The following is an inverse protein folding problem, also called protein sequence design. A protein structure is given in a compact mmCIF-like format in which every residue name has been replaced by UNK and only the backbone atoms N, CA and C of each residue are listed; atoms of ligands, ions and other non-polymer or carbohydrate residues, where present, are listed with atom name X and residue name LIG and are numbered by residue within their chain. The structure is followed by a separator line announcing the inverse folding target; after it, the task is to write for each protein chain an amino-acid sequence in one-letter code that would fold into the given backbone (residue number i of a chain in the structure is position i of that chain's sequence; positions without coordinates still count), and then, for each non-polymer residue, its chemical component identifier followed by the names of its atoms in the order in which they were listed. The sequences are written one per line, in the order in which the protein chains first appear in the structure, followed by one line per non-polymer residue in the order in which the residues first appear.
data_IF_745321994928
#
_entry.id   IF_745321994928
#
_cell.length_a   1.000
_cell.length_b   1.000
_cell.length_c   1.000
_cell.angle_alpha   90.00
_cell.angle_beta   90.00
_cell.angle_gamma   90.00
#
_symmetry.space_group_name_H-M   'P 1'
#
loop_
_entity.id
_entity.type
_entity.pdbx_description
1 polymer ?
#
# COMPACT_ATOMS: atom_id res chain seq x y z
N UNK A 1 2.25 -13.34 7.29
CA UNK A 1 2.81 -11.58 6.23
C UNK A 1 2.34 -9.79 6.76
N UNK A 2 2.97 -9.32 7.15
CA UNK A 2 2.61 -8.07 7.13
C UNK A 2 2.43 -7.53 5.98
N UNK A 3 1.51 -6.97 5.75
CA UNK A 3 0.92 -5.97 4.19
C UNK A 3 1.71 -4.80 4.15
N UNK A 4 1.92 -4.62 3.16
CA UNK A 4 2.59 -3.24 2.29
C UNK A 4 1.56 -1.83 3.24
N UNK A 5 2.55 -0.67 3.72
CA UNK A 5 1.41 0.34 4.09
C UNK A 5 1.18 1.09 3.38
N UNK A 6 0.10 1.47 2.58
CA UNK A 6 -0.29 2.40 2.35
C UNK A 6 -1.65 2.92 2.77
N UNK A 7 -1.60 4.35 3.40
CA UNK A 7 -2.86 4.92 4.30
C UNK A 7 -3.21 3.81 5.78
N UNK A 8 -3.05 3.28 5.78
CA UNK A 8 -3.71 1.65 6.59
C UNK A 8 -3.58 2.41 8.32
N UNK A 9 -2.60 3.27 8.40
CA UNK A 9 -2.91 3.95 9.80
C UNK A 9 -3.67 5.34 10.01
N UNK A 10 -4.17 5.79 8.74
CA UNK A 10 -4.96 6.59 8.93
C UNK A 10 -6.33 6.03 8.70
N UNK A 11 -6.25 5.37 8.14
CA UNK A 11 -8.10 4.51 8.03
C UNK A 11 -8.19 3.50 8.90
N UNK A 12 -7.56 2.88 9.36
CA UNK A 12 -7.75 1.56 10.64
C UNK A 12 -7.78 2.21 12.09
N UNK A 13 -6.60 3.00 12.41
CA UNK A 13 -6.54 3.39 13.75
C UNK A 13 -7.55 4.90 14.35
N UNK A 14 -7.54 5.48 13.11
CA UNK A 14 -8.20 6.71 13.32
C UNK A 14 -9.67 7.33 12.80
N UNK A 15 -10.15 6.05 12.35
CA UNK A 15 -11.44 5.95 12.09
C UNK A 15 -11.87 4.53 12.06
N UNK A 16 -11.89 3.13 11.65
CA UNK A 16 -12.33 2.16 11.46
C UNK A 16 -12.28 1.95 13.08
N UNK A 17 -11.10 1.51 13.76
CA UNK A 17 -11.42 1.41 14.55
C UNK A 17 -12.10 2.49 15.86
N UNK A 18 -12.76 3.41 15.37
CA UNK A 18 -13.86 4.19 16.24
C UNK A 18 -15.29 3.57 15.88
N UNK A 19 -15.43 3.03 15.34
CA UNK A 19 -17.05 2.51 14.75
C UNK A 19 -17.42 1.40 15.75
N UNK A 20 -18.56 0.80 15.43
CA UNK A 20 -19.10 -0.78 15.99
C UNK A 20 -18.91 -1.67 15.34
N UNK A 21 -17.58 -1.87 14.75
CA UNK A 21 -17.42 -3.11 13.86
C UNK A 21 -16.08 -3.37 14.77
N UNK A 22 -16.43 -4.78 15.26
CA UNK A 22 -15.71 -5.94 15.02
C UNK A 22 -14.42 -6.33 15.13
N UNK A 23 -13.62 -5.12 14.86
CA UNK A 23 -12.07 -4.85 14.19
C UNK A 23 -11.02 -5.77 15.52
N UNK A 24 -10.30 -6.63 14.58
CA UNK A 24 -8.89 -7.40 15.49
C UNK A 24 -7.85 -7.10 14.41
N UNK A 25 -6.98 -7.31 14.75
CA UNK A 25 -5.64 -7.72 13.77
C UNK A 25 -4.14 -8.59 14.88
N UNK A 26 -3.62 -9.36 13.67
CA UNK A 26 -2.98 -10.19 14.04
C UNK A 26 -1.69 -9.74 15.51
N UNK A 27 -1.08 -8.83 15.22
CA UNK A 27 -0.44 -7.78 16.20
C UNK A 27 -0.84 -7.73 17.54
N UNK A 28 -2.23 -7.19 17.49
CA UNK A 28 -2.71 -7.09 19.30
C UNK A 28 -3.84 -8.26 19.52
N UNK A 29 -4.04 -9.54 18.49
CA UNK A 29 -4.57 -10.61 18.86
C UNK A 29 -4.56 -11.57 17.73
N UNK A 30 -3.04 -12.34 17.99
CA UNK A 30 -2.35 -13.26 17.02
C UNK A 30 -3.25 -14.70 17.12
N UNK A 31 -3.69 -15.16 18.18
CA UNK A 31 -4.59 -16.38 18.26
C UNK A 31 -6.01 -16.30 17.97
N UNK A 32 -6.75 -15.28 18.25
CA UNK A 32 -7.74 -15.00 17.62
C UNK A 32 -8.24 -14.86 15.60
N UNK A 33 -6.89 -13.72 15.44
CA UNK A 33 -6.65 -13.78 14.11
C UNK A 33 -6.04 -15.34 13.16
N UNK A 34 -5.65 -16.31 13.97
CA UNK A 34 -5.16 -17.32 13.39
C UNK A 34 -6.68 -18.40 13.41
N UNK A 35 -7.31 -18.19 14.53
CA UNK A 35 -8.84 -18.63 14.64
C UNK A 35 -9.54 -18.76 13.77
N UNK A 36 -9.62 -17.08 13.15
CA UNK A 36 -10.26 -16.62 12.24
C UNK A 36 -9.94 -17.14 11.04
N UNK A 37 -9.13 -17.15 10.67
CA UNK A 37 -7.91 -17.16 9.21
C UNK A 37 -8.29 -18.64 8.98
N UNK A 38 -8.68 -19.74 9.97
CA UNK A 38 -8.40 -21.14 9.79
C UNK A 38 -10.11 -21.59 9.85
N UNK A 39 -11.09 -20.64 9.95
CA UNK A 39 -12.52 -20.78 9.41
C UNK A 39 -12.69 -20.44 8.53
N UNK A 40 -11.92 -19.19 7.29
CA UNK A 40 -12.63 -19.08 6.12
C UNK A 40 -11.98 -20.08 5.61
N UNK A 41 -12.76 -20.30 4.49
CA UNK A 41 -13.24 -21.27 3.52
C UNK A 41 -13.37 -20.29 2.10
N UNK A 42 -13.28 -20.91 0.93
CA UNK A 42 -13.94 -20.16 -0.29
C UNK A 42 -14.78 -19.42 -0.62
N UNK A 43 -16.24 -20.21 -0.08
CA UNK A 43 -17.38 -19.61 -0.01
C UNK A 43 -17.20 -18.49 0.99
N UNK A 44 -16.71 -18.36 2.54
CA UNK A 44 -16.57 -17.09 2.93
C UNK A 44 -15.65 -16.46 2.36
N UNK A 45 -14.50 -16.31 1.76
CA UNK A 45 -13.89 -15.15 0.93
C UNK A 45 -15.10 -15.13 0.24
N UNK A 46 -15.84 -14.86 -0.35
CA UNK A 46 -17.25 -14.67 -1.71
C UNK A 46 -18.01 -13.34 -0.99
N UNK A 47 -17.90 -13.51 0.37
CA UNK A 47 -18.90 -12.81 1.08
C UNK A 47 -18.19 -11.54 1.65
N UNK A 48 -17.15 -11.48 1.64
CA UNK A 48 -16.02 -10.36 2.30
C UNK A 48 -15.99 -9.06 0.82
N UNK A 49 -16.37 -8.12 1.33
CA UNK A 49 -15.73 -6.53 0.81
C UNK A 49 -14.43 -6.98 0.54
N UNK A 50 -13.19 -7.09 -0.21
CA UNK A 50 -11.59 -6.92 0.14
C UNK A 50 -11.41 -5.82 -0.88
N UNK A 51 -10.96 -4.86 -0.20
CA UNK A 51 -10.22 -3.26 -1.15
C UNK A 51 -8.67 -3.29 -0.49
N UNK A 52 -8.74 -2.41 -1.33
CA UNK A 52 -6.97 -2.43 -1.11
C UNK A 52 -6.80 -0.85 -1.59
N UNK A 53 -5.53 0.07 -1.02
CA UNK A 53 -5.22 1.39 -1.75
C UNK A 53 -3.55 1.32 -2.08
N UNK A 54 -3.10 1.92 -3.39
CA UNK A 54 -2.67 1.68 -4.20
C UNK A 54 -1.34 3.26 -3.95
N UNK A 55 -0.61 3.60 -4.41
CA UNK A 55 0.26 4.87 -4.74
C UNK A 55 1.14 4.76 -5.90
N UNK A 56 1.35 6.18 -6.24
CA UNK A 56 2.22 6.32 -7.46
C UNK A 56 3.24 5.71 -6.97
N UNK A 57 3.55 4.67 -7.95
CA UNK A 57 4.76 3.79 -7.84
C UNK A 57 6.56 4.56 -7.73
N UNK A 58 6.80 5.76 -8.52
CA UNK A 58 7.50 6.47 -8.33
C UNK A 58 7.85 7.78 -6.96
N UNK A 59 6.77 8.13 -6.44
CA UNK A 59 6.80 8.41 -5.36
C UNK A 59 6.80 7.71 -3.96
N UNK A 60 6.23 6.06 -4.10
CA UNK A 60 6.02 5.06 -3.40
C UNK A 60 7.49 4.67 -3.00
N UNK A 61 8.39 4.46 -4.42
CA UNK A 61 9.72 4.03 -4.53
C UNK A 61 10.55 4.94 -3.28
N UNK A 62 10.79 6.71 -3.65
CA UNK A 62 10.97 7.42 -2.42
C UNK A 62 10.79 7.71 -1.52
N UNK A 63 9.76 7.53 -0.95
CA UNK A 63 9.03 7.20 0.75
C UNK A 63 9.26 5.67 1.42
N UNK A 64 9.90 4.77 0.41
CA UNK A 64 10.47 3.37 1.34
C UNK A 64 11.68 4.03 1.34
N UNK A 65 12.32 4.62 0.13
CA UNK A 65 13.92 5.02 0.90
C UNK A 65 14.08 5.80 1.87
N UNK A 66 13.15 7.00 2.05
CA UNK A 66 13.60 8.03 3.03
C UNK A 66 13.26 7.27 4.35
N UNK A 67 11.82 6.20 4.44
CA UNK A 67 11.38 5.64 5.61
C UNK A 67 12.15 4.72 6.34
N UNK A 68 12.98 4.06 5.11
CA UNK A 68 14.45 3.18 5.75
C UNK A 68 15.97 4.01 6.26
N UNK A 69 15.76 5.58 5.79
CA UNK A 69 17.11 5.80 6.11
C UNK A 69 18.04 6.04 4.79
N UNK A 70 17.57 4.61 3.67
CA UNK A 70 18.87 4.24 2.45
C UNK A 70 18.75 5.16 1.46
N UNK A 71 19.45 5.77 1.34
CA UNK A 71 20.10 6.28 -0.01
C UNK A 71 19.23 6.07 -1.30
N UNK A 72 18.45 7.10 -2.00
CA UNK A 72 17.30 6.53 -3.08
C UNK A 72 17.93 5.70 -4.16
N UNK A 73 18.94 6.37 -4.61
CA UNK A 73 20.12 5.17 -5.94
C UNK A 73 20.27 3.53 -5.14
N UNK A 74 21.03 3.64 -4.14
CA UNK A 74 21.29 2.56 -3.52
C UNK A 74 20.39 1.88 -3.04
N UNK A 75 19.13 1.99 -2.78
CA UNK A 75 17.78 1.72 -2.42
C UNK A 75 17.13 0.87 -4.13
N UNK A 76 17.71 1.54 -5.17
CA UNK A 76 17.23 1.14 -6.15
C UNK A 76 18.24 -0.18 -6.26
N UNK A 77 19.68 0.20 -6.69
CA UNK A 77 20.73 -0.55 -7.32
C UNK A 77 20.72 -1.84 -6.50
N UNK A 78 20.45 -1.99 -5.41
CA UNK A 78 20.51 -3.09 -4.27
C UNK A 78 18.95 -3.63 -3.57
N UNK A 79 18.02 -3.44 -4.46
CA UNK A 79 16.75 -3.84 -4.21
C UNK A 79 16.81 -5.46 -3.83
N UNK A 80 17.21 -6.17 -4.85
CA UNK A 80 17.25 -7.40 -4.11
C UNK A 80 17.94 -7.89 -3.02
N UNK A 81 19.02 -7.56 -2.78
CA UNK A 81 20.55 -7.38 -1.74
C UNK A 81 19.59 -7.27 -0.57
N UNK A 82 18.94 -5.96 -0.37
CA UNK A 82 18.48 -5.64 0.76
C UNK A 82 17.14 -6.23 0.81
N UNK A 83 16.43 -6.27 0.34
CA UNK A 83 14.87 -6.80 0.64
C UNK A 83 15.32 -8.19 1.26
N UNK A 84 16.07 -9.27 0.37
CA UNK A 84 16.22 -10.31 0.94
C UNK A 84 16.83 -10.31 2.36
N UNK A 85 17.39 -9.95 2.67
CA UNK A 85 18.48 -9.52 3.90
C UNK A 85 17.02 -9.04 4.98
N UNK A 86 16.31 -8.34 4.72
CA UNK A 86 15.34 -7.62 5.64
C UNK A 86 13.82 -7.37 5.09
N UNK A 87 13.68 -8.38 6.32
CA UNK A 87 11.89 -8.79 5.67
C UNK A 87 10.97 -7.69 6.04
N UNK A 88 11.36 -6.89 6.86
CA UNK A 88 10.57 -5.56 7.25
C UNK A 88 10.56 -4.48 5.84
N UNK A 89 11.44 -4.25 5.09
CA UNK A 89 12.22 -3.82 3.84
C UNK A 89 11.51 -4.40 2.45
N UNK A 90 11.68 -5.97 2.86
CA UNK A 90 10.89 -6.41 1.90
C UNK A 90 9.38 -6.26 1.90
N UNK A 91 8.70 -6.22 2.44
CA UNK A 91 6.80 -6.29 3.31
C UNK A 91 6.55 -4.84 2.50
N UNK A 92 7.35 -3.77 2.88
CA UNK A 92 7.32 -2.52 2.54
C UNK A 92 7.46 -2.09 1.06
N UNK A 93 8.34 -2.57 0.42
CA UNK A 93 9.12 -2.66 -1.24
C UNK A 93 8.16 -3.64 -2.61
N UNK A 94 7.96 -4.50 -1.55
CA UNK A 94 7.58 -5.24 -2.91
C UNK A 94 6.03 -4.54 -3.77
N UNK A 95 5.86 -5.17 -4.56
CA UNK A 95 4.85 -4.26 -5.70
C UNK A 95 3.52 -4.30 -5.06
N UNK A 96 2.99 -3.67 -5.18
CA UNK A 96 1.62 -3.51 -4.95
C UNK A 96 0.70 -4.30 -5.51
N UNK A 97 0.86 -4.53 -6.83
CA UNK A 97 0.27 -5.58 -7.39
C UNK A 97 0.05 -6.96 -6.77
N UNK A 98 1.28 -7.47 -6.21
CA UNK A 98 1.16 -8.70 -5.21
C UNK A 98 -0.24 -8.20 -4.27
N UNK A 99 -0.43 -7.54 -3.62
CA UNK A 99 -1.68 -7.57 -2.80
C UNK A 99 -2.88 -7.33 -3.55
N UNK A 100 -2.91 -7.32 -4.96
CA UNK A 100 -4.33 -6.95 -5.05
C UNK A 100 -4.51 -7.69 -6.04
N UNK A 101 -3.41 -8.63 -7.13
CA UNK A 101 -3.45 -9.64 -8.21
C UNK A 101 -3.01 -10.83 -8.25
N UNK A 102 -3.35 -11.92 -8.34
CA UNK A 102 -2.77 -12.91 -8.72
C UNK A 102 -2.45 -13.79 -10.41
N UNK A 103 -1.43 -13.35 -11.03
CA UNK A 103 -1.50 -12.97 -12.29
C UNK A 103 -2.34 -12.12 -12.88
N UNK A 104 -2.73 -11.71 -13.27
CA UNK A 104 -3.73 -11.00 -13.94
C UNK A 104 -4.68 -10.76 -13.58
N UNK A 105 -4.96 -12.12 -12.59
CA UNK A 105 -6.72 -11.87 -11.49
C UNK A 105 -6.76 -11.16 -11.05
N UNK A 106 -7.19 -9.96 -10.99
CA UNK A 106 -7.62 -8.62 -9.40
C UNK A 106 -8.49 -9.75 -8.67
N UNK A 107 -8.10 -9.90 -7.49
CA UNK A 107 -9.10 -10.39 -6.42
C UNK A 107 -9.66 -9.14 -5.27
N UNK A 108 -9.43 -8.07 -5.50
CA UNK A 108 -10.27 -7.36 -4.85
C UNK A 108 -11.05 -6.76 -5.24
N UNK A 109 -12.18 -6.16 -4.65
CA UNK A 109 -13.41 -5.62 -5.35
C UNK A 109 -12.99 -4.32 -5.13
N UNK A 110 -12.17 -3.36 -4.99
CA UNK A 110 -11.86 -1.52 -4.78
C UNK A 110 -10.26 -1.69 -4.56
N UNK A 111 -10.14 -0.81 -5.36
CA UNK A 111 -8.42 -0.28 -5.44
C UNK A 111 -8.65 0.98 -5.40
N UNK A 112 -8.17 1.61 -4.27
CA UNK A 112 -8.49 3.57 -4.14
C UNK A 112 -7.04 3.47 -4.75
N UNK A 113 -6.41 4.87 -4.12
CA UNK A 113 -5.40 5.67 -4.90
C UNK A 113 -5.08 6.29 -3.69
N UNK A 114 -3.75 6.81 -2.81
CA UNK A 114 -3.45 7.23 -1.83
C UNK A 114 -2.89 8.95 -2.31
N UNK A 115 -3.17 9.53 -3.54
CA UNK A 115 -3.47 10.63 -4.07
C UNK A 115 -5.12 10.98 -3.75
N UNK A 116 -5.71 10.33 -4.15
CA UNK A 116 -6.90 10.40 -3.79
C UNK A 116 -7.74 9.75 -2.37
N UNK A 117 -6.87 9.53 -1.67
CA UNK A 117 -7.22 8.81 -0.21
C UNK A 117 -8.73 8.90 0.85
N UNK A 118 -9.19 10.27 0.94
CA UNK A 118 -10.29 10.58 1.70
C UNK A 118 -11.49 10.13 0.39
N UNK A 119 -11.65 10.53 -0.80
CA UNK A 119 -12.80 10.18 -1.70
C UNK A 119 -12.58 9.00 -1.63
N UNK A 120 -11.68 7.88 -1.82
CA UNK A 120 -11.74 6.82 -2.40
C UNK A 120 -11.95 6.21 -0.54
N UNK A 121 -11.49 6.40 0.35
CA UNK A 121 -11.98 6.07 1.51
C UNK A 121 -14.09 6.33 1.93
N UNK A 122 -14.07 7.08 1.66
CA UNK A 122 -15.34 7.48 1.28
C UNK A 122 -16.44 6.51 0.51
N UNK A 123 -15.92 6.29 -0.49
CA UNK A 123 -16.02 4.98 -0.84
C UNK A 123 -16.43 3.58 -0.22
N UNK A 124 -15.10 3.60 0.48
CA UNK A 124 -15.66 2.15 1.64
C UNK A 124 -16.21 2.41 2.26
N UNK A 125 -16.53 3.63 2.95
CA UNK A 125 -17.32 3.94 4.29
C UNK A 125 -18.98 3.20 3.38
N UNK A 126 -19.10 3.86 2.19
CA UNK A 126 -20.63 3.84 1.94
C UNK A 126 -20.84 2.18 1.65
N UNK A 127 -19.24 1.94 1.01
CA UNK A 127 -19.86 0.28 1.21
C UNK A 127 -20.32 -0.46 2.32
N UNK A 128 -19.30 -0.07 3.15
CA UNK A 128 -19.80 -0.75 4.25
C UNK A 128 -20.64 -0.08 5.27
N UNK A 129 -21.44 0.53 5.19
CA UNK A 129 -22.61 1.22 5.90
C UNK A 129 -21.88 1.90 6.96
N UNK A 130 -20.93 2.63 6.31
CA UNK A 130 -20.46 3.00 7.57
C UNK A 130 -20.02 4.82 7.33
N UNK A 131 -20.05 5.36 8.96
CA UNK A 131 -20.58 7.30 8.20
C UNK A 131 -18.62 7.32 8.38
N UNK A 132 -18.89 8.20 6.80
CA UNK A 132 -17.51 9.10 6.42
C UNK A 132 -17.00 9.92 7.20
N UNK A 133 -15.99 9.82 7.70
CA UNK A 133 -15.13 9.95 8.36
C UNK A 133 -13.99 10.95 7.96
N UNK A 134 -13.72 12.48 8.09
CA UNK A 134 -12.20 13.18 7.81
C UNK A 134 -10.89 12.04 8.03
N UNK A 135 -10.42 11.50 7.15
CA UNK A 135 -9.48 11.36 7.45
C UNK A 135 -7.90 11.83 8.17
N UNK A 136 -7.15 11.94 9.51
CA UNK A 136 -6.19 12.52 9.86
C UNK A 136 -4.88 12.28 8.78
N UNK A 137 -4.52 13.19 8.40
CA UNK A 137 -2.96 13.06 7.88
C UNK A 137 -1.79 12.20 8.95
N UNK A 138 -1.83 11.47 9.02
CA UNK A 138 -0.42 10.62 9.60
C UNK A 138 0.55 11.44 8.98
N UNK A 139 1.54 11.78 10.06
CA UNK A 139 3.27 12.29 9.43
C UNK A 139 3.33 11.61 8.49
N UNK A 140 3.94 12.80 7.13
CA UNK A 140 4.55 12.26 6.24
C UNK A 140 6.51 11.99 6.65
N UNK A 141 6.91 11.39 6.01
CA UNK A 141 8.75 11.99 6.01
C UNK A 141 8.66 13.23 5.17
N UNK A 142 9.50 13.80 6.19
CA UNK A 142 10.03 14.87 5.86
C UNK A 142 11.37 14.90 4.07
N UNK A 143 10.26 15.08 3.49
CA UNK A 143 10.91 14.76 2.06
C UNK A 143 10.58 15.75 0.90
N UNK A 144 11.40 16.47 -0.53
CA UNK A 144 11.34 17.14 -0.93
C UNK A 144 10.11 16.23 -2.07
N UNK A 145 9.55 17.38 -3.47
CA UNK A 145 9.07 16.61 -4.29
C UNK A 145 9.40 15.42 -5.43
N UNK A 146 8.91 14.35 -5.66
CA UNK A 146 9.73 12.79 -5.65
C UNK A 146 10.41 13.08 -7.25
N UNK A 147 9.63 13.55 -7.69
CA UNK A 147 10.60 14.13 -9.29
C UNK A 147 12.08 14.43 -9.22
N UNK A 148 12.34 15.44 -8.17
CA UNK A 148 13.92 15.68 -7.61
C UNK A 148 15.22 14.71 -7.23
N UNK A 149 13.86 13.21 -7.07
CA UNK A 149 15.37 12.49 -6.78
C UNK A 149 15.80 11.58 -8.09
N UNK A 150 14.90 11.21 -9.27
CA UNK A 150 15.07 11.13 -10.59
C UNK A 150 16.40 11.47 -11.55
N UNK A 151 16.63 10.74 -11.75
CA UNK A 151 17.44 10.99 -13.57
C UNK A 151 17.03 9.84 -13.97
N UNK A 152 17.21 9.31 -15.39
CA UNK A 152 16.94 8.46 -16.31
C UNK A 152 17.40 7.05 -15.95
N UNK A 153 18.11 6.73 -15.36
CA UNK A 153 18.66 5.69 -14.61
C UNK A 153 17.52 5.10 -13.28
N UNK A 154 17.53 6.00 -12.44
CA UNK A 154 16.61 5.70 -11.64
C UNK A 154 15.50 5.49 -11.96
N UNK A 155 14.73 6.25 -13.04
CA UNK A 155 13.07 5.71 -13.49
C UNK A 155 13.23 4.33 -14.10
N UNK A 156 14.46 4.14 -15.13
CA UNK A 156 14.67 3.22 -15.41
C UNK A 156 14.39 1.41 -14.35
N UNK A 157 15.19 1.73 -13.33
CA UNK A 157 14.95 1.04 -12.24
C UNK A 157 14.04 1.02 -11.30
N UNK A 158 13.13 1.93 -11.45
CA UNK A 158 12.02 1.79 -10.47
C UNK A 158 10.34 1.34 -11.81
N UNK A 159 10.95 1.41 -12.98
CA UNK A 159 9.97 0.95 -13.92
C UNK A 159 10.17 -0.79 -14.21
N UNK A 160 11.52 -1.12 -13.64
CA UNK A 160 11.71 -2.21 -13.89
C UNK A 160 11.35 -3.48 -12.46
N UNK A 161 11.56 -2.19 -11.32
CA UNK A 161 10.67 -3.11 -9.95
C UNK A 161 9.62 -3.01 -9.90
N UNK A 162 8.60 -1.84 -10.64
CA UNK A 162 7.31 -1.48 -10.25
C UNK A 162 6.80 -1.02 -11.70
N UNK A 163 6.99 -1.34 -13.07
CA UNK A 163 6.39 -1.27 -13.79
C UNK A 163 5.00 -1.91 -14.11
N UNK A 164 4.52 -2.66 -13.54
CA UNK A 164 3.52 -3.37 -13.50
C UNK A 164 2.38 -3.14 -12.61
N UNK A 165 3.19 -1.92 -11.33
CA UNK A 165 2.06 -1.95 -10.86
C UNK A 165 1.41 -0.30 -11.63
N UNK A 166 2.38 0.55 -12.05
CA UNK A 166 1.87 1.51 -12.73
C UNK A 166 1.49 1.37 -14.09
N UNK A 167 1.47 0.18 -14.72
CA UNK A 167 0.18 -0.67 -15.78
C UNK A 167 -1.02 -0.69 -15.26
N UNK A 168 -0.59 -1.63 -14.65
CA UNK A 168 -2.34 -1.74 -13.88
C UNK A 168 -2.90 -0.75 -12.94
N UNK A 169 -2.44 -0.08 -12.45
CA UNK A 169 -2.66 1.06 -11.48
C UNK A 169 -3.65 2.74 -12.50
N UNK A 170 -2.79 2.20 -13.25
CA UNK A 170 -2.74 3.56 -14.66
C UNK A 170 -2.20 4.81 -14.34
N UNK A 171 -1.26 4.40 -13.84
CA UNK A 171 -0.01 5.50 -13.16
C UNK A 171 1.24 6.18 -14.65
N UNK A 172 1.38 7.13 -14.66
CA UNK A 172 2.25 8.01 -15.50
C UNK A 172 3.33 8.73 -14.74
N UNK A 173 4.37 8.66 -14.94
CA UNK A 173 5.51 9.79 -14.54
C UNK A 173 5.01 10.73 -14.66
N UNK A 174 5.12 11.34 -13.94
CA UNK A 174 4.69 13.22 -14.00
C UNK A 174 6.45 13.47 -14.49
N UNK A 175 6.38 14.28 -15.90
CA UNK A 175 7.59 14.80 -16.54
C UNK A 175 7.72 16.07 -16.43
N UNK A 176 6.48 17.22 -16.06
CA UNK A 176 6.43 18.81 -15.86
C UNK A 176 7.50 19.09 -14.84
N UNK A 177 8.25 18.82 -14.21
CA UNK A 177 9.37 18.79 -12.99
C UNK A 177 10.63 18.91 -13.55
N UNK A 178 10.85 17.73 -14.79
CA UNK A 178 12.28 17.24 -14.99
C UNK A 178 13.41 18.49 -15.68
#
# INVERSE_FOLDING_TARGET
MKAARTGGTSMLRHSLEKTHLDIFHFKDHPQRFKAWLRRIDDHHLTEYFVFSFVRNPWDRAVSIACYFGIPFKDFLANFVARTSKNNNLLQHALPLHHYTHLGEKRFTDFIGKFEQLQSDFDVVCDRLDLERQPLRKSSSSKRTNYQTYYDRDAKALVDAIYGRDAELFEYQFDTSKL
#
